data_IF_980482974867
#
_entry.id   IF_980482974867
#
_cell.length_a   1.000
_cell.length_b   1.000
_cell.length_c   1.000
_cell.angle_alpha   90.00
_cell.angle_beta   90.00
_cell.angle_gamma   90.00
#
_symmetry.space_group_name_H-M   'P 1'
#
loop_
_entity.id
_entity.type
_entity.pdbx_description
1 polymer ?
#
# COMPACT_ATOMS: atom_id res chain seq x y z
N UNK A 1 17.90 -2.31 3.78
CA UNK A 1 18.00 -3.90 3.50
C UNK A 1 19.08 -4.23 2.84
N UNK A 2 19.55 -5.79 3.01
CA UNK A 2 20.99 -6.05 2.81
C UNK A 2 20.30 -7.84 1.96
N UNK A 3 21.16 -8.14 0.34
CA UNK A 3 20.85 -8.83 0.13
C UNK A 3 21.92 -10.27 0.15
N UNK A 4 21.48 -11.84 0.32
CA UNK A 4 21.74 -12.99 0.40
C UNK A 4 22.47 -13.18 -0.83
N UNK A 5 23.56 -14.21 -0.71
CA UNK A 5 24.25 -14.60 -1.84
C UNK A 5 22.92 -15.31 -3.11
N UNK A 6 21.67 -15.41 -3.02
CA UNK A 6 20.64 -15.49 -4.31
C UNK A 6 19.99 -14.48 -4.35
N UNK A 7 20.61 -13.09 -4.10
CA UNK A 7 20.32 -11.43 -4.41
C UNK A 7 18.66 -11.76 -4.31
N UNK A 8 18.24 -12.23 -2.65
CA UNK A 8 16.58 -12.35 -2.06
C UNK A 8 17.66 -11.47 -1.03
N UNK A 9 16.26 -9.95 -0.81
CA UNK A 9 16.77 -9.60 0.14
C UNK A 9 16.08 -9.96 1.11
N UNK A 10 16.97 -10.58 2.84
CA UNK A 10 16.79 -10.93 3.72
C UNK A 10 17.41 -10.41 5.03
N UNK A 11 18.15 -9.14 5.50
CA UNK A 11 18.25 -8.74 6.23
C UNK A 11 18.21 -6.55 6.55
N UNK A 12 17.89 -6.41 7.15
CA UNK A 12 17.19 -4.87 7.49
C UNK A 12 18.39 -4.46 8.70
N UNK A 13 19.28 -3.70 8.51
CA UNK A 13 20.06 -3.06 9.19
C UNK A 13 19.93 -2.07 9.68
N UNK A 14 20.23 -1.20 10.44
CA UNK A 14 20.12 -0.33 11.04
C UNK A 14 21.67 0.64 11.23
N UNK A 15 21.48 1.84 11.20
CA UNK A 15 22.83 2.64 11.67
C UNK A 15 22.29 4.46 11.39
N UNK A 16 23.65 4.69 12.97
CA UNK A 16 23.49 6.01 13.14
C UNK A 16 23.91 7.11 12.22
N UNK A 17 24.03 7.73 12.17
CA UNK A 17 25.00 9.14 11.36
C UNK A 17 26.62 9.23 11.63
N UNK A 18 26.48 8.95 12.69
CA UNK A 18 27.64 8.52 13.36
C UNK A 18 28.97 7.88 13.37
N UNK A 19 27.79 6.52 13.55
CA UNK A 19 28.75 5.25 13.53
C UNK A 19 28.82 4.40 12.11
N UNK A 20 30.36 3.78 12.04
CA UNK A 20 30.48 3.35 10.79
C UNK A 20 30.28 2.00 10.13
N UNK A 21 29.15 1.23 11.10
CA UNK A 21 28.54 -0.27 11.03
C UNK A 21 27.19 0.33 11.27
N UNK A 22 26.05 -0.03 10.74
CA UNK A 22 24.82 -0.73 10.94
C UNK A 22 24.97 -2.00 11.69
N UNK A 23 23.53 -1.59 12.52
CA UNK A 23 23.31 -2.96 13.51
C UNK A 23 21.92 -4.06 12.97
N UNK A 24 22.32 -5.08 12.69
CA UNK A 24 21.12 -5.90 12.46
C UNK A 24 20.42 -5.75 13.10
N UNK A 25 19.05 -5.62 12.49
CA UNK A 25 17.46 -5.57 13.14
C UNK A 25 16.05 -6.50 13.23
N UNK A 26 16.63 -6.77 11.79
CA UNK A 26 15.90 -8.25 11.45
C UNK A 26 16.63 -8.85 10.63
N UNK A 27 16.40 -10.16 10.54
CA UNK A 27 17.01 -11.22 9.57
C UNK A 27 15.86 -12.06 9.29
N UNK A 28 15.12 -12.03 8.01
CA UNK A 28 14.18 -13.41 7.59
C UNK A 28 14.92 -14.52 7.19
N UNK A 29 15.22 -15.15 8.19
CA UNK A 29 15.18 -16.71 7.75
C UNK A 29 15.01 -17.89 7.17
N UNK A 30 13.64 -17.19 6.62
CA UNK A 30 13.15 -19.13 5.43
C UNK A 30 13.13 -17.96 4.12
N UNK A 31 14.07 -18.76 3.60
CA UNK A 31 14.18 -18.40 2.22
C UNK A 31 13.41 -18.35 1.28
N UNK A 32 11.79 -18.70 1.73
CA UNK A 32 11.07 -18.36 0.73
C UNK A 32 9.98 -16.71 1.25
N UNK A 33 10.76 -16.04 1.49
CA UNK A 33 10.30 -14.98 1.84
C UNK A 33 11.47 -13.37 1.76
N UNK A 34 11.46 -12.54 1.30
CA UNK A 34 12.01 -11.65 1.16
C UNK A 34 11.53 -10.34 2.06
N UNK A 35 12.45 -9.62 2.50
CA UNK A 35 12.25 -8.50 3.23
C UNK A 35 12.85 -6.72 2.90
N UNK A 36 11.85 -6.09 3.28
CA UNK A 36 12.07 -4.58 3.12
C UNK A 36 11.75 -3.96 4.02
N UNK A 37 12.31 -2.65 3.58
CA UNK A 37 12.03 -1.45 4.97
C UNK A 37 11.44 -0.69 3.86
N UNK A 38 10.32 0.30 4.87
CA UNK A 38 9.71 1.53 4.06
C UNK A 38 9.47 2.39 5.47
N UNK A 39 9.13 4.13 5.19
CA UNK A 39 8.34 4.78 5.84
C UNK A 39 7.24 4.69 5.35
N UNK A 40 6.42 4.94 6.24
CA UNK A 40 4.89 5.06 5.81
C UNK A 40 4.37 6.59 5.14
N UNK A 41 3.60 6.90 4.52
CA UNK A 41 3.15 8.27 3.80
C UNK A 41 2.79 9.18 4.97
N UNK A 42 2.32 8.74 6.31
CA UNK A 42 1.84 9.47 7.10
C UNK A 42 3.69 10.02 7.79
N UNK A 43 4.54 9.72 7.79
CA UNK A 43 5.82 9.23 8.30
C UNK A 43 5.88 9.16 9.67
N UNK A 44 4.90 8.69 10.42
CA UNK A 44 4.68 8.13 11.80
C UNK A 44 5.76 6.95 11.98
N UNK A 45 5.29 5.86 11.04
CA UNK A 45 6.15 4.45 10.65
C UNK A 45 6.97 4.30 10.11
N UNK A 46 8.27 3.47 10.75
CA UNK A 46 8.80 2.64 9.51
C UNK A 46 7.98 1.20 9.69
N UNK A 47 7.91 0.53 8.26
CA UNK A 47 7.43 -0.79 8.79
C UNK A 47 8.70 -1.95 8.09
N UNK A 48 8.85 -2.97 8.44
CA UNK A 48 9.31 -4.42 7.78
C UNK A 48 8.26 -5.08 7.38
N UNK A 49 8.22 -5.26 5.80
CA UNK A 49 7.41 -6.12 5.09
C UNK A 49 8.36 -7.25 4.79
N UNK A 50 7.44 -8.38 5.63
CA UNK A 50 8.20 -9.54 4.89
C UNK A 50 7.15 -10.86 4.04
N UNK A 51 7.33 -10.79 3.09
CA UNK A 51 6.61 -11.88 2.01
C UNK A 51 7.08 -12.60 1.30
N UNK A 52 6.14 -14.03 0.93
CA UNK A 52 6.56 -15.25 0.29
C UNK A 52 5.35 -14.16 -1.48
N UNK A 53 5.59 -15.39 -1.94
CA UNK A 53 4.20 -15.54 -3.21
C UNK A 53 2.24 -15.68 -2.64
N UNK A 54 2.24 -15.92 -1.52
CA UNK A 54 1.21 -16.33 -0.96
C UNK A 54 1.14 -15.89 0.58
N UNK A 55 2.09 -15.27 1.43
CA UNK A 55 1.88 -14.81 2.77
C UNK A 55 2.92 -13.72 2.86
N UNK A 56 2.28 -12.92 3.89
CA UNK A 56 2.94 -11.62 3.98
C UNK A 56 3.01 -11.73 6.11
N UNK A 57 3.43 -10.66 6.53
CA UNK A 57 4.15 -10.28 7.67
C UNK A 57 4.91 -9.19 7.56
N UNK A 58 3.77 -7.98 8.52
CA UNK A 58 4.21 -6.64 8.78
C UNK A 58 4.58 -6.59 10.20
N UNK A 59 5.77 -5.83 10.68
CA UNK A 59 6.65 -5.41 11.48
C UNK A 59 6.73 -3.82 11.61
N UNK A 60 6.74 -3.63 12.74
CA UNK A 60 6.70 -1.63 12.81
C UNK A 60 7.51 -1.21 13.97
N UNK A 61 7.95 -0.04 13.67
CA UNK A 61 8.44 0.99 15.42
C UNK A 61 7.75 2.71 14.88
N UNK A 62 7.16 3.16 15.81
CA UNK A 62 7.73 4.39 15.32
C UNK A 62 8.54 5.38 14.80
N UNK A 63 8.46 6.13 13.84
CA UNK A 63 9.54 6.73 13.51
C UNK A 63 10.17 7.90 14.55
N UNK A 64 9.85 8.38 14.86
CA UNK A 64 10.42 9.09 16.34
C UNK A 64 10.99 8.39 17.43
N UNK A 65 11.21 7.12 17.37
CA UNK A 65 11.51 5.98 18.44
C UNK A 65 12.26 5.48 17.44
N UNK A 66 13.37 5.59 16.63
CA UNK A 66 13.93 4.75 15.52
C UNK A 66 15.01 3.79 16.40
N UNK A 67 15.08 3.70 17.24
CA UNK A 67 15.78 2.69 18.59
C UNK A 67 15.29 1.51 19.56
N UNK A 68 14.03 1.35 19.26
CA UNK A 68 13.11 0.57 19.39
C UNK A 68 13.25 -0.74 18.59
N UNK A 69 12.48 -1.77 19.55
CA UNK A 69 12.35 -3.05 18.43
C UNK A 69 11.11 -3.24 17.78
N UNK A 70 11.45 -3.99 16.28
CA UNK A 70 10.14 -4.27 15.50
C UNK A 70 8.82 -4.94 16.28
N UNK A 71 7.88 -4.54 16.69
CA UNK A 71 6.96 -5.01 16.84
C UNK A 71 6.02 -5.88 15.84
N UNK A 72 5.75 -6.69 15.82
CA UNK A 72 4.88 -7.73 14.69
C UNK A 72 3.46 -7.40 14.75
N UNK A 73 2.97 -6.97 13.57
CA UNK A 73 1.93 -6.20 13.17
C UNK A 73 0.21 -7.48 13.69
N UNK A 74 0.44 -8.86 13.11
CA UNK A 74 0.13 -9.83 13.06
C UNK A 74 1.10 -10.80 12.76
N UNK A 75 1.11 -11.87 13.47
CA UNK A 75 1.73 -13.32 13.03
C UNK A 75 1.59 -13.83 12.20
N UNK A 76 2.32 -14.45 11.27
CA UNK A 76 2.53 -14.55 10.04
C UNK A 76 1.34 -15.93 9.75
N UNK A 77 0.80 -16.14 9.40
CA UNK A 77 -0.74 -17.21 8.25
C UNK A 77 -0.27 -17.63 7.27
N UNK A 78 -0.08 -18.94 6.95
CA UNK A 78 -0.42 -19.54 5.91
C UNK A 78 -1.43 -19.11 4.72
N UNK A 79 -1.27 -18.78 3.20
CA UNK A 79 -1.88 -18.07 2.38
C UNK A 79 -2.91 -17.48 3.14
N UNK A 80 -2.09 -16.17 3.72
CA UNK A 80 -2.67 -15.06 4.26
C UNK A 80 -1.63 -13.92 3.77
N UNK A 81 -1.98 -12.64 3.19
CA UNK A 81 -1.42 -11.66 2.52
C UNK A 81 -2.21 -10.70 3.12
N UNK A 82 -1.27 -9.54 4.23
CA UNK A 82 -2.04 -8.11 4.02
C UNK A 82 -0.83 -7.19 4.32
N UNK A 83 -1.17 -6.13 4.28
CA UNK A 83 -0.40 -5.02 4.17
C UNK A 83 -0.79 -3.89 5.02
N UNK A 84 -0.22 -2.69 5.69
CA UNK A 84 -0.48 -1.88 6.83
C UNK A 84 -1.08 -0.51 6.29
N UNK A 85 -1.52 0.23 6.40
CA UNK A 85 -1.65 1.72 5.74
C UNK A 85 -2.12 3.34 7.64
N UNK A 86 -1.56 3.04 7.78
CA UNK A 86 -1.50 4.27 8.96
C UNK A 86 -2.30 5.49 8.39
N UNK A 87 -3.62 5.99 9.54
CA UNK A 87 -4.12 6.77 8.97
C UNK A 87 -5.02 7.37 10.35
N UNK A 88 -3.83 8.42 11.38
CA UNK A 88 -5.10 9.23 12.35
C UNK A 88 -4.79 8.05 13.70
N UNK A 89 -5.80 8.01 14.37
CA UNK A 89 -5.79 6.72 15.66
C UNK A 89 -5.93 5.47 14.73
N UNK A 90 -5.75 4.95 13.79
CA UNK A 90 -6.40 3.62 12.89
C UNK A 90 -5.76 3.29 12.00
N UNK A 91 -5.64 2.20 11.65
CA UNK A 91 -4.86 1.89 10.33
C UNK A 91 -6.06 0.77 9.31
N UNK A 92 -5.45 1.49 8.41
CA UNK A 92 -6.50 0.60 6.93
C UNK A 92 -5.51 -0.68 6.85
N UNK A 93 -6.43 -1.44 6.56
CA UNK A 93 -5.62 -2.97 6.37
C UNK A 93 -6.11 -3.64 5.20
N UNK A 94 -5.38 -3.97 4.01
CA UNK A 94 -5.58 -4.89 3.27
C UNK A 94 -5.18 -6.20 3.59
N UNK A 95 -6.36 -6.85 2.93
CA UNK A 95 -6.27 -8.29 3.70
C UNK A 95 -6.80 -9.28 2.67
N UNK A 96 -6.22 -10.41 2.54
CA UNK A 96 -6.36 -11.50 1.52
C UNK A 96 -5.93 -12.60 2.07
N UNK A 97 -6.79 -13.77 1.85
CA UNK A 97 -7.08 -15.02 2.16
C UNK A 97 -7.73 -16.23 1.42
N UNK A 98 -7.61 -17.52 1.78
CA UNK A 98 -8.22 -18.37 0.64
C UNK A 98 -9.86 -18.27 0.70
N UNK A 99 -10.56 -17.02 1.31
CA UNK A 99 -11.50 -16.62 1.03
C UNK A 99 -11.95 -15.74 0.65
N UNK A 100 -11.14 -14.73 0.24
CA UNK A 100 -10.91 -13.35 -0.26
C UNK A 100 -9.74 -13.62 -0.88
N UNK A 101 -9.88 -14.30 -1.86
CA UNK A 101 -8.79 -13.84 -3.13
C UNK A 101 -8.38 -12.44 -3.72
N UNK A 102 -9.74 -11.74 -3.84
CA UNK A 102 -9.47 -10.58 -4.47
C UNK A 102 -9.19 -9.42 -3.69
N UNK A 103 -9.21 -9.92 -2.19
CA UNK A 103 -8.77 -9.14 -0.82
C UNK A 103 -10.08 -8.51 -0.34
N UNK A 104 -9.82 -7.22 0.86
CA UNK A 104 -11.08 -6.76 1.80
C UNK A 104 -10.27 -5.68 1.77
N UNK A 105 -10.82 -4.34 2.63
CA UNK A 105 -10.30 -3.44 3.61
C UNK A 105 -10.83 -3.61 4.56
N UNK A 106 -9.79 -3.86 6.01
CA UNK A 106 -10.53 -3.65 7.26
C UNK A 106 -10.35 -2.15 7.74
N UNK A 107 -10.65 -1.67 9.02
CA UNK A 107 -10.12 -0.48 9.24
C UNK A 107 -9.89 -1.10 11.14
N UNK A 108 -9.14 -0.75 11.89
CA UNK A 108 -8.38 -1.51 12.99
C UNK A 108 -7.91 -0.01 13.86
N UNK A 109 -8.85 0.07 15.02
CA UNK A 109 -7.99 0.74 15.91
C UNK A 109 -6.56 0.40 16.43
N UNK A 110 -5.81 1.88 16.73
CA UNK A 110 -3.84 1.46 16.92
C UNK A 110 -3.99 0.87 18.72
N UNK A 111 -5.12 1.46 19.36
CA UNK A 111 -4.95 0.25 20.54
C UNK A 111 -5.31 -0.81 20.40
N UNK A 112 -6.42 -1.06 19.53
CA UNK A 112 -6.99 -3.26 19.36
C UNK A 112 -6.14 -3.69 18.07
N UNK A 113 -5.50 -2.96 17.40
CA UNK A 113 -5.12 -3.89 15.75
C UNK A 113 -4.68 -5.27 16.08
N UNK A 114 -4.49 -5.48 16.82
CA UNK A 114 -4.02 -7.29 16.78
C UNK A 114 -5.34 -7.92 16.90
N UNK A 115 -6.02 -8.01 17.55
CA UNK A 115 -7.58 -7.95 17.68
C UNK A 115 -8.46 -8.03 16.73
N UNK A 116 -8.41 -8.93 15.98
CA UNK A 116 -9.32 -9.08 14.59
C UNK A 116 -11.29 -9.01 14.85
N UNK A 117 -11.26 -9.11 15.83
CA UNK A 117 -12.88 -9.33 15.98
C UNK A 117 -13.03 -8.13 16.34
N UNK A 118 -11.86 -7.18 16.54
CA UNK A 118 -12.44 -5.54 17.00
C UNK A 118 -12.29 -4.53 15.39
N UNK A 119 -11.97 -5.45 14.09
CA UNK A 119 -11.79 -4.49 13.19
C UNK A 119 -13.14 -4.27 12.33
N UNK A 120 -13.40 -3.20 11.90
CA UNK A 120 -14.42 -2.65 11.22
C UNK A 120 -14.11 -2.97 9.21
N UNK A 121 -14.96 -3.84 8.81
CA UNK A 121 -15.08 -4.24 7.30
C UNK A 121 -15.42 -2.85 6.52
N UNK A 122 -14.31 -1.86 5.78
CA UNK A 122 -14.56 -0.37 4.86
C UNK A 122 -14.80 -1.14 3.68
N UNK A 123 -14.46 -2.36 3.26
CA UNK A 123 -14.78 -2.84 1.65
C UNK A 123 -14.77 -4.33 1.86
N UNK A 124 -15.68 -4.80 1.76
CA UNK A 124 -16.14 -6.43 1.27
C UNK A 124 -15.17 -6.84 0.26
N UNK A 125 -15.15 -8.21 0.24
CA UNK A 125 -14.59 -9.27 -0.92
C UNK A 125 -15.78 -8.88 -1.88
N UNK A 126 -15.31 -8.99 -3.09
CA UNK A 126 -15.69 -8.99 -4.46
C UNK A 126 -15.15 -10.24 -5.13
N UNK A 127 -16.07 -11.20 -5.82
CA UNK A 127 -15.45 -12.11 -7.15
C UNK A 127 -15.01 -11.23 -7.90
N UNK A 128 -15.10 -10.53 -8.65
CA UNK A 128 -15.45 -10.03 -9.69
C UNK A 128 -14.39 -8.66 -9.82
N UNK A 129 -13.73 -8.12 -8.89
CA UNK A 129 -13.00 -6.72 -8.71
C UNK A 129 -12.01 -7.09 -7.38
N UNK A 130 -10.60 -7.46 -7.62
CA UNK A 130 -9.56 -7.62 -7.14
C UNK A 130 -9.07 -6.46 -6.73
N UNK A 131 -8.54 -5.84 -5.52
CA UNK A 131 -8.11 -5.03 -5.20
C UNK A 131 -6.45 -5.28 -5.29
N UNK A 132 -6.15 -4.26 -6.02
CA UNK A 132 -4.69 -4.40 -6.64
C UNK A 132 -3.61 -4.05 -5.75
N UNK A 133 -3.92 -2.27 -5.40
CA UNK A 133 -3.50 -1.25 -4.67
C UNK A 133 -3.97 -0.77 -3.75
N UNK A 134 -3.40 0.43 -2.81
CA UNK A 134 -4.12 1.16 -1.46
C UNK A 134 -3.38 2.18 -1.32
N UNK A 135 -3.71 3.28 -1.57
CA UNK A 135 -3.56 4.66 -1.65
C UNK A 135 -4.09 5.28 -0.12
N UNK A 136 -3.42 5.36 1.13
CA UNK A 136 -4.47 6.01 1.86
C UNK A 136 -3.93 7.69 2.23
N UNK A 137 -4.80 8.82 2.05
CA UNK A 137 -4.47 10.15 2.04
C UNK A 137 -5.44 10.61 3.25
N UNK A 138 -5.36 11.67 3.60
CA UNK A 138 -5.29 12.22 4.72
C UNK A 138 -7.31 12.56 5.39
N UNK A 139 -7.51 12.91 3.67
CA UNK A 139 -9.09 12.59 3.74
C UNK A 139 -9.68 11.70 2.81
N UNK A 140 -8.92 10.82 2.27
CA UNK A 140 -9.18 10.28 1.18
C UNK A 140 -8.67 8.46 1.42
N UNK A 141 -9.47 7.62 1.14
CA UNK A 141 -9.14 6.35 0.99
C UNK A 141 -9.51 5.53 -1.05
N UNK A 142 -8.02 5.82 -1.76
CA UNK A 142 -7.74 5.56 -2.81
C UNK A 142 -7.44 4.03 -3.39
N UNK A 143 -8.32 3.42 -3.90
CA UNK A 143 -7.91 1.88 -4.64
C UNK A 143 -7.72 1.78 -6.14
N UNK A 144 -6.74 0.90 -6.41
CA UNK A 144 -6.98 0.64 -7.67
C UNK A 144 -7.30 -0.77 -7.78
N UNK A 145 -8.47 -1.05 -8.32
CA UNK A 145 -8.95 -2.61 -8.51
C UNK A 145 -9.66 -2.98 -10.14
N UNK A 146 -9.24 -4.33 -10.19
CA UNK A 146 -8.74 -5.00 -11.46
C UNK A 146 -10.66 -5.20 -11.57
N UNK A 147 -10.87 -4.70 -12.91
CA UNK A 147 -12.22 -5.31 -12.98
C UNK A 147 -12.67 -5.58 -14.46
N UNK A 148 -12.90 -6.50 -15.03
CA UNK A 148 -13.30 -7.04 -16.45
C UNK A 148 -11.94 -7.15 -17.13
N UNK A 149 -10.49 -6.87 -16.15
CA UNK A 149 -9.45 -6.91 -17.14
C UNK A 149 -8.46 -5.84 -16.94
N UNK A 150 -9.38 -4.74 -16.58
CA UNK A 150 -9.16 -3.26 -16.74
C UNK A 150 -8.62 -2.95 -14.94
N UNK A 151 -8.49 -1.58 -15.31
CA UNK A 151 -7.98 -0.93 -13.97
C UNK A 151 -8.48 0.05 -13.62
N UNK A 152 -10.01 0.19 -12.30
CA UNK A 152 -10.81 1.49 -12.09
C UNK A 152 -9.83 1.44 -10.88
N UNK A 153 -9.74 3.48 -10.88
CA UNK A 153 -9.26 3.93 -10.01
C UNK A 153 -10.35 4.46 -8.77
N UNK A 154 -10.73 4.08 -7.87
CA UNK A 154 -11.61 4.67 -6.94
C UNK A 154 -11.45 5.38 -5.34
N UNK A 155 -12.07 6.52 -5.67
CA UNK A 155 -11.47 7.77 -4.47
C UNK A 155 -12.40 7.50 -3.28
N UNK A 156 -12.68 7.12 -2.33
CA UNK A 156 -13.58 7.32 -1.07
C UNK A 156 -13.61 8.04 -0.12
N UNK A 157 -14.05 9.37 -0.09
CA UNK A 157 -14.15 10.44 0.51
C UNK A 157 -14.27 9.98 2.54
N UNK A 158 -13.04 9.87 3.04
CA UNK A 158 -13.59 9.47 4.44
C UNK A 158 -14.09 10.04 5.67
N UNK A 159 -14.52 11.48 4.95
CA UNK A 159 -15.44 12.16 6.03
C UNK A 159 -16.81 12.19 5.57
N UNK A 160 -17.55 11.52 4.54
CA UNK A 160 -18.58 11.45 4.27
C UNK A 160 -18.94 10.07 3.59
N UNK A 161 -17.70 9.04 3.19
CA UNK A 161 -18.18 7.89 2.45
C UNK A 161 -18.72 8.01 0.89
N UNK A 162 -18.85 9.44 0.23
CA UNK A 162 -19.24 9.23 -1.18
C UNK A 162 -17.68 8.84 -1.96
N UNK A 163 -18.03 7.71 -3.05
CA UNK A 163 -17.30 7.60 -3.69
C UNK A 163 -17.51 8.06 -4.86
N UNK A 164 -16.03 8.08 -5.64
CA UNK A 164 -15.65 8.56 -6.90
C UNK A 164 -15.00 7.58 -8.08
N UNK A 165 -15.19 7.46 -9.51
CA UNK A 165 -13.96 6.89 -10.05
C UNK A 165 -13.32 7.56 -10.95
N UNK A 166 -12.01 7.64 -11.06
CA UNK A 166 -11.46 8.49 -12.52
C UNK A 166 -11.70 7.72 -13.75
N UNK A 167 -12.42 8.32 -14.28
CA UNK A 167 -12.81 8.56 -16.01
C UNK A 167 -11.68 8.14 -16.89
N UNK A 168 -11.78 7.37 -17.81
CA UNK A 168 -10.73 7.04 -19.28
C UNK A 168 -11.52 6.87 -19.87
N UNK A 169 -10.79 7.90 -21.11
CA UNK A 169 -11.75 8.19 -22.29
C UNK A 169 -11.63 6.64 -23.45
N UNK A 170 -10.70 5.59 -23.48
CA UNK A 170 -10.74 4.72 -24.40
C UNK A 170 -11.39 3.75 -23.79
N UNK A 171 -12.15 2.87 -24.26
CA UNK A 171 -12.82 1.36 -23.84
C UNK A 171 -11.66 0.61 -23.60
N UNK A 172 -10.49 0.48 -23.55
CA UNK A 172 -9.09 -0.26 -23.63
C UNK A 172 -8.01 0.48 -23.13
N UNK A 173 -7.60 0.22 -22.44
CA UNK A 173 -6.75 0.73 -21.73
C UNK A 173 -5.92 -0.30 -20.40
N UNK A 174 -4.82 0.86 -19.39
CA UNK A 174 -3.66 0.37 -18.64
C UNK A 174 -3.67 1.71 -17.83
N UNK A 175 -4.05 1.26 -16.33
CA UNK A 175 -3.93 2.34 -15.34
C UNK A 175 -3.48 2.05 -14.60
N UNK A 176 -2.35 2.70 -13.62
CA UNK A 176 -2.33 2.74 -12.04
C UNK A 176 -1.70 4.08 -11.61
N UNK A 177 -2.00 3.38 -10.25
CA UNK A 177 -1.48 5.27 -9.15
C UNK A 177 0.18 4.89 -9.57
N UNK A 178 0.51 6.09 -9.53
CA UNK A 178 1.37 7.07 -10.23
C UNK A 178 2.18 6.93 -8.42
N UNK A 179 3.36 7.85 -8.27
CA UNK A 179 3.76 7.93 -6.63
C UNK A 179 3.28 9.39 -6.33
N UNK A 180 2.13 8.89 -5.23
CA UNK A 180 1.63 9.75 -4.54
C UNK A 180 2.37 9.90 -2.47
N UNK A 181 3.41 11.04 -2.62
CA UNK A 181 4.13 10.64 -1.28
C UNK A 181 3.25 11.40 -0.07
N UNK A 182 2.83 12.80 -1.09
CA UNK A 182 2.43 13.46 0.12
C UNK A 182 0.48 12.91 0.39
N UNK A 183 1.06 12.78 2.15
CA UNK A 183 -0.51 12.58 2.43
C UNK A 183 -1.33 13.61 2.88
N UNK A 184 -1.35 14.73 2.95
CA UNK A 184 -2.66 15.98 2.91
C UNK A 184 -2.56 16.27 1.15
N UNK A 185 -2.56 15.19 0.15
CA UNK A 185 -3.26 15.70 -1.24
C UNK A 185 -4.45 15.82 -1.44
N UNK A 186 -5.20 16.59 -1.89
CA UNK A 186 -6.16 16.72 -2.81
C UNK A 186 -6.11 16.10 -4.26
N UNK A 187 -4.78 15.60 -4.39
CA UNK A 187 -4.54 15.47 -5.91
C UNK A 187 -3.99 13.63 -5.71
N UNK A 188 -4.31 13.08 -6.85
CA UNK A 188 -4.00 11.81 -6.92
C UNK A 188 -3.48 11.50 -8.11
N UNK A 189 -2.15 11.30 -8.55
CA UNK A 189 -1.01 11.02 -9.61
C UNK A 189 -1.46 9.28 -10.12
N UNK A 190 -1.44 9.23 -11.37
CA UNK A 190 -2.28 7.88 -12.30
C UNK A 190 -1.20 8.06 -13.41
N UNK A 191 -0.83 7.03 -13.95
CA UNK A 191 -0.58 6.55 -15.20
C UNK A 191 -1.41 6.16 -15.87
N UNK A 192 -1.70 6.35 -17.22
CA UNK A 192 -2.54 6.08 -17.77
C UNK A 192 -1.59 5.61 -19.28
N UNK A 193 -2.23 4.86 -20.42
CA UNK A 193 -1.64 4.33 -21.36
C UNK A 193 -2.75 3.49 -22.12
N UNK A 194 -2.89 3.61 -23.56
CA UNK A 194 -3.53 2.60 -24.71
C UNK A 194 -2.85 2.67 -25.63
N UNK A 195 -3.85 1.50 -26.44
CA UNK A 195 -3.23 1.70 -27.78
C UNK A 195 -3.07 2.51 -28.61
N UNK A 196 -3.69 3.94 -28.90
CA UNK A 196 -3.46 4.81 -29.33
C UNK A 196 -2.77 6.14 -28.82
N UNK A 197 -2.85 6.02 -27.32
CA UNK A 197 -2.11 7.32 -26.37
C UNK A 197 -0.70 6.59 -25.79
N UNK A 198 0.46 7.42 -25.92
CA UNK A 198 1.67 6.77 -25.81
C UNK A 198 1.97 6.94 -23.63
N UNK A 199 2.42 6.02 -22.72
CA UNK A 199 2.37 6.06 -21.39
C UNK A 199 2.54 7.74 -20.94
N UNK A 200 1.41 8.34 -20.27
CA UNK A 200 1.28 9.86 -19.92
C UNK A 200 0.99 9.34 -18.18
N UNK A 201 1.14 10.82 -17.61
CA UNK A 201 1.17 10.95 -16.53
C UNK A 201 0.56 12.01 -15.82
N UNK A 202 -0.53 12.06 -15.20
CA UNK A 202 -1.69 12.75 -14.41
C UNK A 202 -1.83 13.23 -13.23
N UNK A 203 -1.86 13.85 -13.02
CA UNK A 203 -3.04 14.62 -11.32
C UNK A 203 -4.13 14.64 -11.68
N UNK A 204 -5.04 13.89 -10.74
CA UNK A 204 -6.35 13.86 -10.97
C UNK A 204 -6.31 14.95 -9.65
N UNK A 205 -7.51 16.12 -9.97
CA UNK A 205 -8.02 16.75 -9.07
C UNK A 205 -9.09 16.24 -8.70
N UNK A 206 -8.99 15.87 -7.07
CA UNK A 206 -10.40 15.13 -6.52
C UNK A 206 -11.55 16.10 -6.17
N UNK A 207 -11.59 17.34 -5.84
CA UNK A 207 -12.48 18.62 -5.61
C UNK A 207 -12.68 18.61 -6.79
N UNK A 208 -12.58 19.08 -7.89
CA UNK A 208 -12.92 19.56 -9.46
C UNK A 208 -13.18 18.33 -10.28
N UNK A 209 -12.72 16.85 -9.91
CA UNK A 209 -12.71 16.01 -10.88
C UNK A 209 -12.13 16.34 -12.58
N UNK A 210 -11.13 17.22 -12.21
CA UNK A 210 -10.43 17.12 -13.38
C UNK A 210 -9.32 16.80 -13.70
N UNK A 211 -8.76 15.70 -14.24
CA UNK A 211 -7.31 15.69 -14.48
C UNK A 211 -6.17 16.53 -15.38
N UNK A 212 -5.35 16.73 -14.73
CA UNK A 212 -3.77 17.32 -15.84
C UNK A 212 -3.03 16.69 -16.29
N UNK A 213 -2.85 16.52 -17.40
CA UNK A 213 -1.51 16.10 -18.17
C UNK A 213 -0.31 16.58 -17.61
N UNK A 214 0.65 16.18 -16.67
CA UNK A 214 2.04 16.32 -16.61
C UNK A 214 3.09 15.85 -17.20
N UNK A 215 2.67 14.75 -18.15
CA UNK A 215 4.09 14.49 -18.63
C UNK A 215 3.61 12.87 -19.54
N UNK A 216 3.86 13.30 -21.14
CA UNK A 216 3.76 12.04 -22.21
C UNK A 216 5.02 11.50 -22.60
N UNK A 217 4.76 10.32 -22.65
CA UNK A 217 6.06 9.51 -23.41
C UNK A 217 6.28 10.15 -25.34
N UNK A 218 7.13 10.42 -25.76
CA UNK A 218 7.46 10.65 -26.73
C UNK A 218 7.46 9.58 -27.87
N UNK A 219 6.83 9.59 -28.84
CA UNK A 219 7.03 8.28 -29.74
C UNK A 219 7.53 8.64 -31.03
#
# INVERSE_FOLDING_TARGET
>A
SAIDSTLRSSKVFRQKLDEEKGSLVYEEKDVKYSCYVHETKTKEFIFISSSSSTTSEERFIYADKPAEEFKIFLPRVKDTEYSVYPHKEKFFIRYKDKQNLNGKIYSASRSSYSDKSTWKEERAHDENVRIEDVSVFESYLVLELRKNGLIEIEIKSLKNGEVKNISFPEPVYTSYLGANPEYSSDKVRYIYTSLNRPSSVYDYDILTGKSVLLKQQEV
#
